data_IF_402596965473
#
_entry.id   IF_402596965473
#
_cell.length_a   1.000
_cell.length_b   1.000
_cell.length_c   1.000
_cell.angle_alpha   90.00
_cell.angle_beta   90.00
_cell.angle_gamma   90.00
#
_symmetry.space_group_name_H-M   'P 1'
#
loop_
_entity.id
_entity.type
_entity.pdbx_description
1 polymer ?
#
# COMPACT_ATOMS: atom_id res chain seq x y z
N UNK A 1 -33.78 22.73 0.58
CA UNK A 1 -32.56 22.86 0.59
C UNK A 1 -31.84 24.59 1.02
N UNK A 2 -31.16 24.83 1.96
CA UNK A 2 -31.05 26.76 2.05
C UNK A 2 -29.59 26.65 1.18
N UNK A 3 -29.19 27.95 0.54
CA UNK A 3 -28.26 28.13 -0.18
C UNK A 3 -27.06 27.75 0.65
N UNK A 4 -26.92 27.64 1.71
CA UNK A 4 -25.78 26.97 2.49
C UNK A 4 -25.93 25.55 2.54
N UNK A 5 -26.58 24.98 2.53
CA UNK A 5 -26.56 23.66 2.19
C UNK A 5 -26.15 23.29 0.72
N UNK A 6 -26.25 23.77 -0.28
CA UNK A 6 -26.17 23.59 -1.25
C UNK A 6 -24.81 23.66 -2.17
N UNK A 7 -24.27 24.72 -1.05
CA UNK A 7 -22.98 24.81 -1.16
C UNK A 7 -21.96 24.23 -0.62
N UNK A 8 -22.45 23.95 0.80
CA UNK A 8 -21.52 23.03 1.86
C UNK A 8 -21.50 21.45 0.75
N UNK A 9 -22.53 21.10 -0.13
CA UNK A 9 -22.99 20.07 -0.55
C UNK A 9 -21.75 19.87 -1.76
N UNK A 10 -21.59 20.85 -2.71
CA UNK A 10 -20.89 21.33 -3.93
C UNK A 10 -19.41 21.72 -3.47
N UNK A 11 -19.31 22.24 -2.37
CA UNK A 11 -17.72 21.77 -1.99
C UNK A 11 -17.35 20.36 -1.55
N UNK A 12 -18.16 19.73 -1.04
CA UNK A 12 -17.70 18.29 -0.55
C UNK A 12 -17.81 17.54 -1.62
N UNK A 13 -18.29 17.87 -3.17
CA UNK A 13 -18.32 16.85 -4.40
C UNK A 13 -17.19 17.18 -4.64
N UNK A 14 -16.73 18.76 -4.79
CA UNK A 14 -15.42 19.08 -5.31
C UNK A 14 -14.00 18.46 -4.31
N UNK A 15 -14.13 18.40 -3.13
CA UNK A 15 -13.43 17.40 -2.55
C UNK A 15 -13.51 15.79 -2.78
N UNK A 16 -14.54 15.27 -3.24
CA UNK A 16 -14.03 14.03 -3.29
C UNK A 16 -13.58 13.28 -4.38
N UNK A 17 -14.29 14.70 -5.57
CA UNK A 17 -13.52 14.51 -7.12
C UNK A 17 -11.98 14.61 -7.01
N UNK A 18 -11.31 15.58 -6.02
CA UNK A 18 -9.72 15.75 -6.25
C UNK A 18 -9.58 14.60 -4.98
N UNK A 19 -9.97 13.92 -4.82
CA UNK A 19 -9.48 12.55 -3.61
C UNK A 19 -8.79 13.46 -2.41
N UNK A 20 -9.03 15.05 -2.37
CA UNK A 20 -8.55 15.48 -1.33
C UNK A 20 -9.29 14.69 0.08
N UNK A 21 -10.13 14.66 -0.14
CA UNK A 21 -11.61 13.91 1.12
C UNK A 21 -10.85 12.34 1.50
N UNK A 22 -10.39 11.35 0.70
CA UNK A 22 -10.49 10.25 0.68
C UNK A 22 -8.96 10.16 1.43
N UNK A 23 -7.63 11.13 1.03
CA UNK A 23 -6.70 11.52 1.69
C UNK A 23 -6.44 11.33 3.02
N UNK A 24 -7.46 12.64 3.28
CA UNK A 24 -7.90 12.85 4.86
C UNK A 24 -8.17 11.27 5.96
N UNK A 25 -9.20 11.05 5.20
CA UNK A 25 -9.57 9.57 5.39
C UNK A 25 -8.63 9.13 5.71
N UNK A 26 -7.73 8.79 4.86
CA UNK A 26 -6.52 7.43 4.72
C UNK A 26 -5.65 8.07 5.69
N UNK A 27 -5.12 9.28 5.80
CA UNK A 27 -4.24 9.97 6.79
C UNK A 27 -4.92 9.40 8.65
N UNK A 28 -6.34 10.04 8.46
CA UNK A 28 -7.00 9.62 10.23
C UNK A 28 -6.96 8.33 10.03
N UNK A 29 -7.26 7.16 9.31
CA UNK A 29 -7.22 5.53 9.33
C UNK A 29 -5.53 5.08 9.82
N UNK A 30 -4.51 5.76 9.36
CA UNK A 30 -3.14 5.85 9.70
C UNK A 30 -2.81 6.02 10.83
N UNK A 31 -3.35 7.32 11.26
CA UNK A 31 -2.76 7.85 12.59
C UNK A 31 -3.73 6.75 13.76
N UNK A 32 -4.94 6.34 13.37
CA UNK A 32 -5.95 5.95 14.23
C UNK A 32 -4.89 4.39 14.39
N UNK A 33 -4.68 3.81 13.50
CA UNK A 33 -4.02 2.27 13.59
C UNK A 33 -2.42 2.61 14.31
N UNK A 34 -1.55 3.65 14.22
CA UNK A 34 -0.27 3.52 14.76
C UNK A 34 -0.70 4.02 16.09
N UNK A 35 -1.67 4.92 16.92
CA UNK A 35 -2.39 4.79 17.66
C UNK A 35 -2.57 3.70 18.67
N UNK A 36 -3.32 2.71 17.66
CA UNK A 36 -3.41 1.40 18.61
C UNK A 36 -2.84 0.44 18.64
N UNK A 37 -1.78 0.64 17.86
CA UNK A 37 -0.46 -0.10 17.75
C UNK A 37 0.21 0.52 18.89
N UNK A 38 0.61 1.30 19.71
CA UNK A 38 1.18 1.97 20.40
C UNK A 38 0.54 1.54 21.61
N UNK A 39 -0.34 1.33 21.78
CA UNK A 39 -1.30 0.99 23.01
C UNK A 39 -1.34 -0.28 23.28
N UNK A 40 -1.55 -1.37 21.99
CA UNK A 40 -0.72 -2.60 22.61
C UNK A 40 0.55 -3.21 22.84
N UNK A 41 1.35 -2.39 23.18
CA UNK A 41 2.63 -2.30 23.73
C UNK A 41 2.35 -2.34 25.45
N UNK A 42 1.07 -1.66 25.86
CA UNK A 42 1.17 -1.28 27.32
C UNK A 42 0.29 -2.13 28.28
N UNK A 43 0.01 -3.44 27.29
CA UNK A 43 -0.49 -4.27 28.19
C UNK A 43 -0.12 -5.60 28.10
N UNK A 44 0.47 -5.72 29.28
CA UNK A 44 1.26 -6.80 30.04
C UNK A 44 2.44 -7.41 29.29
N UNK A 45 3.38 -6.82 29.25
CA UNK A 45 4.89 -6.60 29.25
C UNK A 45 5.37 -7.87 27.75
N UNK A 46 4.29 -8.83 27.68
CA UNK A 46 4.76 -9.82 26.20
C UNK A 46 4.68 -8.60 24.67
N UNK A 47 5.42 -8.63 24.23
CA UNK A 47 5.52 -8.20 22.80
C UNK A 47 4.42 -8.85 22.12
N UNK A 48 3.27 -8.12 21.30
CA UNK A 48 2.04 -8.40 20.83
C UNK A 48 2.32 -9.58 19.52
N UNK A 49 2.57 -10.76 20.09
CA UNK A 49 3.36 -11.57 18.96
C UNK A 49 2.63 -11.48 17.90
N UNK A 50 2.44 -10.58 16.64
CA UNK A 50 2.25 -10.59 15.21
C UNK A 50 3.34 -11.26 15.35
N UNK A 51 2.69 -12.79 14.31
CA UNK A 51 3.39 -13.81 13.95
C UNK A 51 4.64 -13.40 13.22
N UNK A 52 6.17 -13.80 13.43
CA UNK A 52 7.01 -13.43 12.25
C UNK A 52 6.45 -13.26 10.90
N UNK A 53 6.64 -11.86 10.40
CA UNK A 53 6.17 -11.47 9.20
C UNK A 53 6.87 -12.53 8.01
N UNK A 54 6.09 -13.38 7.59
CA UNK A 54 6.90 -13.90 6.23
C UNK A 54 7.85 -13.36 5.62
N UNK A 55 9.01 -13.68 5.14
CA UNK A 55 9.69 -12.98 4.27
C UNK A 55 9.20 -12.96 3.14
N UNK A 56 8.51 -14.14 2.32
CA UNK A 56 7.83 -13.66 1.56
C UNK A 56 6.74 -12.32 1.30
N UNK A 57 5.76 -11.77 2.75
CA UNK A 57 5.66 -11.53 2.51
C UNK A 57 5.60 -9.58 2.21
N UNK A 58 7.15 -9.92 2.55
CA UNK A 58 8.20 -8.54 2.31
C UNK A 58 8.36 -8.47 1.16
N UNK A 59 8.39 -9.50 0.27
CA UNK A 59 8.48 -9.47 -1.28
C UNK A 59 6.94 -9.14 -1.93
N UNK A 60 6.21 -9.64 -1.25
CA UNK A 60 4.32 -9.62 -1.95
C UNK A 60 4.34 -7.64 -1.75
N UNK A 61 4.44 -7.21 -0.24
CA UNK A 61 4.31 -5.66 -0.09
C UNK A 61 5.12 -4.90 -1.15
N UNK A 62 6.39 -5.29 -1.40
CA UNK A 62 6.93 -4.22 -2.45
C UNK A 62 6.69 -4.44 -3.79
N UNK A 63 6.13 -5.66 -4.56
CA UNK A 63 5.12 -5.70 -5.18
C UNK A 63 4.16 -4.87 -5.81
N UNK A 64 3.45 -4.99 -4.76
CA UNK A 64 1.78 -4.70 -4.13
C UNK A 64 2.10 -2.60 -4.91
N UNK A 65 3.53 -2.47 -3.66
CA UNK A 65 3.75 -0.81 -3.53
C UNK A 65 4.18 -0.42 -5.01
N UNK A 66 4.73 -1.00 -5.76
CA UNK A 66 5.15 -0.97 -7.32
C UNK A 66 4.28 -0.71 -7.85
N UNK A 67 2.96 -1.52 -8.24
CA UNK A 67 2.08 -1.90 -8.55
C UNK A 67 0.89 -0.46 -8.71
N UNK A 68 0.56 -0.35 -7.21
CA UNK A 68 0.16 0.89 -6.47
C UNK A 68 0.68 2.32 -6.95
N UNK A 69 1.96 2.80 -6.95
CA UNK A 69 2.54 3.97 -7.86
C UNK A 69 2.22 3.66 -9.26
N UNK A 70 2.56 2.69 -10.09
CA UNK A 70 2.27 3.17 -11.36
C UNK A 70 0.65 2.90 -11.63
N UNK A 71 0.09 2.94 -11.78
CA UNK A 71 -1.61 3.11 -11.57
C UNK A 71 -2.36 3.99 -10.74
N UNK A 72 -0.82 5.11 -10.11
CA UNK A 72 -1.59 6.37 -9.74
C UNK A 72 -2.49 5.90 -8.38
N UNK A 73 -2.02 4.98 -7.83
CA UNK A 73 -3.11 4.68 -6.32
C UNK A 73 -2.29 5.18 -5.29
N UNK A 74 -2.03 6.64 -4.94
CA UNK A 74 -1.01 7.25 -4.25
C UNK A 74 -1.99 7.37 -2.69
N UNK A 75 -3.33 7.23 -2.95
CA UNK A 75 -4.04 7.36 -1.16
C UNK A 75 -3.97 5.67 -0.72
N UNK A 76 -4.08 5.03 -1.75
CA UNK A 76 -4.56 3.87 -1.22
C UNK A 76 -3.03 2.80 -0.84
N UNK A 77 -1.90 3.87 -1.82
CA UNK A 77 -0.48 3.21 -1.44
C UNK A 77 -0.26 3.80 0.31
N UNK A 78 -0.71 4.96 0.56
CA UNK A 78 -0.46 5.35 1.57
C UNK A 78 -0.70 4.95 2.85
N UNK A 79 -2.13 4.42 2.77
CA UNK A 79 -3.03 3.52 3.60
C UNK A 79 -2.17 2.43 3.78
N UNK A 80 -2.25 1.15 2.93
CA UNK A 80 -0.99 -0.02 2.78
C UNK A 80 0.44 0.49 3.15
N UNK A 81 1.33 1.48 2.99
CA UNK A 81 2.74 1.26 3.64
C UNK A 81 2.16 1.48 5.32
N UNK A 82 0.83 2.19 5.88
CA UNK A 82 1.01 2.33 7.11
C UNK A 82 0.26 0.71 7.64
N UNK A 83 -0.40 0.18 6.91
CA UNK A 83 -0.92 -0.81 7.66
C UNK A 83 -0.07 -2.42 7.38
N UNK A 84 0.60 -2.39 6.32
CA UNK A 84 1.61 -3.14 5.90
C UNK A 84 2.78 -3.52 7.33
N UNK A 85 2.94 -2.23 7.91
CA UNK A 85 3.87 -2.19 8.79
C UNK A 85 5.48 -1.34 8.21
N UNK A 86 5.61 -1.24 6.51
CA UNK A 86 6.70 -1.05 6.00
C UNK A 86 7.48 -0.21 6.85
N UNK A 87 6.67 0.99 7.78
CA UNK A 87 7.43 1.75 8.52
C UNK A 87 8.50 1.43 9.63
N UNK A 88 7.88 -0.02 9.97
CA UNK A 88 8.87 -0.28 11.06
C UNK A 88 10.01 -1.79 10.39
N UNK A 89 9.95 -2.10 9.16
CA UNK A 89 10.89 -3.11 9.14
C UNK A 89 11.77 -2.67 8.24
N UNK A 90 11.56 -1.75 7.25
CA UNK A 90 12.78 -1.29 6.01
C UNK A 90 13.07 0.24 5.95
N UNK A 91 14.01 0.75 6.68
CA UNK A 91 14.22 2.05 6.27
C UNK A 91 14.45 2.87 5.13
N UNK A 92 14.89 1.47 3.72
CA UNK A 92 14.62 1.96 2.44
C UNK A 92 13.59 0.54 1.72
N UNK A 93 13.25 1.40 0.55
CA UNK A 93 12.07 0.29 -0.54
C UNK A 93 13.27 -0.83 -0.81
N UNK A 94 13.05 -2.01 -1.22
CA UNK A 94 13.89 -2.74 -1.51
C UNK A 94 13.80 -2.37 -2.90
N UNK A 95 15.51 -2.21 -3.52
CA UNK A 95 15.30 -2.32 -5.08
C UNK A 95 14.80 -3.03 -5.81
N UNK A 96 14.10 -2.95 -7.08
CA UNK A 96 13.52 -3.68 -8.47
C UNK A 96 14.54 -4.37 -8.31
N UNK A 97 15.83 -4.36 -8.79
CA UNK A 97 16.67 -5.46 -8.84
C UNK A 97 16.85 -6.26 -8.36
N UNK A 98 16.49 -6.33 -7.25
CA UNK A 98 16.62 -7.00 -6.09
C UNK A 98 15.35 -8.26 -5.91
N UNK A 99 14.25 -7.54 -6.48
CA UNK A 99 12.76 -8.22 -6.68
C UNK A 99 12.68 -9.07 -7.52
N UNK A 100 13.32 -8.15 -9.02
CA UNK A 100 13.30 -9.25 -10.24
C UNK A 100 14.28 -10.46 -10.13
N UNK A 101 15.45 -10.24 -9.46
CA UNK A 101 16.01 -11.33 -9.54
C UNK A 101 15.49 -12.71 -8.34
N UNK A 102 14.79 -12.15 -7.26
CA UNK A 102 14.41 -13.17 -6.46
C UNK A 102 13.07 -13.77 -7.11
N UNK A 103 12.47 -13.46 -7.85
CA UNK A 103 11.31 -13.55 -8.83
C UNK A 103 12.01 -14.77 -10.12
N UNK A 104 13.25 -14.77 -10.24
CA UNK A 104 13.92 -14.70 -11.59
C UNK A 104 13.26 -13.90 -13.30
N UNK A 105 12.76 -12.88 -12.59
CA UNK A 105 12.64 -12.07 -13.64
C UNK A 105 13.44 -11.05 -13.62
N UNK A 106 14.67 -10.85 -14.06
CA UNK A 106 15.68 -10.09 -14.34
C UNK A 106 15.84 -9.44 -15.99
N UNK A 107 14.70 -10.07 -16.21
CA UNK A 107 14.75 -9.74 -18.13
C UNK A 107 13.63 -8.83 -18.35
N UNK A 108 12.56 -8.43 -17.10
CA UNK A 108 11.20 -7.67 -17.33
C UNK A 108 11.44 -6.66 -16.99
N UNK A 109 10.11 -6.36 -18.33
CA UNK A 109 10.48 -4.75 -18.62
C UNK A 109 10.41 -3.31 -17.47
N UNK A 110 11.67 -2.46 -17.27
CA UNK A 110 11.42 -1.49 -16.27
C UNK A 110 10.68 -0.63 -16.49
N UNK A 111 9.51 -0.89 -17.76
CA UNK A 111 8.48 0.16 -17.93
C UNK A 111 7.48 0.09 -17.19
N UNK A 112 6.99 -1.15 -17.26
CA UNK A 112 5.68 -1.81 -16.02
C UNK A 112 5.92 -2.42 -14.90
N UNK A 113 5.17 -2.59 -13.76
CA UNK A 113 5.45 -3.27 -12.62
C UNK A 113 5.78 -5.10 -12.80
N UNK A 114 6.77 -5.19 -11.87
CA UNK A 114 6.77 -6.84 -12.32
C UNK A 114 5.83 -7.29 -11.68
N UNK A 115 4.37 -7.28 -11.05
CA UNK A 115 3.07 -7.93 -11.51
C UNK A 115 2.46 -8.04 -12.73
N UNK A 116 3.17 -6.99 -13.57
CA UNK A 116 2.47 -7.02 -15.08
C UNK A 116 3.22 -8.32 -16.06
N UNK A 117 4.37 -8.64 -14.93
CA UNK A 117 5.21 -9.77 -16.47
C UNK A 117 4.80 -10.45 -15.37
N UNK A 118 4.36 -11.00 -14.25
CA UNK A 118 4.23 -12.30 -13.82
C UNK A 118 2.96 -12.65 -13.93
N UNK A 119 2.19 -11.55 -14.20
CA UNK A 119 0.83 -12.08 -15.06
C UNK A 119 1.08 -12.85 -16.36
N UNK A 120 1.65 -12.20 -17.26
CA UNK A 120 2.32 -12.87 -18.69
C UNK A 120 2.80 -13.73 -18.46
N UNK A 121 3.76 -13.93 -17.72
CA UNK A 121 4.43 -15.65 -17.69
C UNK A 121 3.16 -16.71 -17.33
N UNK A 122 2.55 -16.04 -16.27
CA UNK A 122 1.65 -17.13 -15.53
C UNK A 122 0.48 -17.52 -16.73
N UNK A 123 0.25 -16.21 -18.03
CA UNK A 123 -1.24 -17.20 -18.76
C UNK A 123 -0.06 -17.37 -19.63
N UNK A 124 1.47 -17.42 -20.12
CA UNK A 124 2.21 -18.07 -21.17
C UNK A 124 2.07 -19.64 -20.80
N UNK A 125 2.17 -19.58 -19.42
CA UNK A 125 2.50 -21.01 -19.16
C UNK A 125 1.20 -22.16 -19.43
N UNK A 126 -0.06 -21.45 -19.27
CA UNK A 126 -1.20 -21.87 -19.42
C UNK A 126 -1.61 -22.68 -20.57
N UNK A 127 -0.80 -21.37 -21.69
CA UNK A 127 -1.34 -21.55 -22.74
C UNK A 127 -0.70 -22.42 -23.60
N UNK A 128 0.92 -23.36 -22.79
CA UNK A 128 1.85 -24.32 -23.40
C UNK A 128 1.34 -25.47 -22.97
#
# INVERSE_FOLDING_TARGET
MTQQESLKEAMREVLEAKGVMDHVKAELRAAIFHAMQDSAMHDDGAPSARPPVPPENLLLNELIKEYMAFNGMEHSLSVFCAESGAAKNTSAPLPRAVLAAQLNMTGAPASVPLLYSMLHEARAAADG
#
